data_IF_027762326916
#
_entry.id   IF_027762326916
#
_cell.length_a   1.000
_cell.length_b   1.000
_cell.length_c   1.000
_cell.angle_alpha   90.00
_cell.angle_beta   90.00
_cell.angle_gamma   90.00
#
_symmetry.space_group_name_H-M   'P 1'
#
loop_
_entity.id
_entity.type
_entity.pdbx_description
1 polymer ?
#
# COMPACT_ATOMS: atom_id res chain seq x y z
N UNK A 1 1.69 11.32 14.37
CA UNK A 1 2.34 11.72 14.98
C UNK A 1 2.48 11.43 16.71
N UNK A 2 3.49 11.09 17.33
CA UNK A 2 3.61 10.67 18.54
C UNK A 2 4.43 11.70 19.76
N UNK A 3 3.88 11.91 20.49
CA UNK A 3 4.11 12.61 21.59
C UNK A 3 3.83 11.75 23.50
N UNK A 4 4.88 12.26 24.33
CA UNK A 4 5.09 12.12 25.52
C UNK A 4 5.79 12.97 26.64
N UNK A 5 4.94 12.94 27.17
CA UNK A 5 5.36 13.92 28.54
C UNK A 5 5.30 12.99 30.24
N UNK A 6 6.07 12.99 30.85
CA UNK A 6 5.67 12.25 32.24
C UNK A 6 5.07 13.52 32.78
N UNK A 7 4.16 13.02 33.62
CA UNK A 7 3.48 14.00 34.18
C UNK A 7 3.95 14.29 36.16
N UNK A 8 4.42 15.34 36.57
CA UNK A 8 4.54 15.48 37.64
C UNK A 8 5.87 16.06 37.84
N UNK A 9 6.29 16.91 39.00
CA UNK A 9 7.61 17.00 39.48
C UNK A 9 8.39 15.83 40.60
N UNK A 10 9.59 14.86 39.71
CA UNK A 10 10.16 14.32 40.87
C UNK A 10 10.78 14.86 42.12
N UNK A 11 9.73 15.00 43.56
CA UNK A 11 10.46 15.78 44.64
C UNK A 11 11.32 15.24 45.13
N UNK A 12 12.26 14.16 45.00
CA UNK A 12 13.54 13.41 45.43
C UNK A 12 14.75 14.35 44.90
N UNK A 13 15.23 14.30 46.26
CA UNK A 13 16.49 14.98 46.28
C UNK A 13 17.76 13.72 46.09
N UNK A 14 18.04 13.91 44.47
CA UNK A 14 19.23 13.08 43.74
C UNK A 14 20.20 13.50 43.86
N UNK A 15 21.70 12.43 44.02
CA UNK A 15 23.04 12.75 43.77
C UNK A 15 23.54 12.71 42.07
N UNK A 16 22.64 12.36 41.80
CA UNK A 16 23.19 12.56 40.11
C UNK A 16 21.39 11.79 39.22
N UNK A 17 21.13 12.83 38.31
CA UNK A 17 20.02 12.42 37.45
C UNK A 17 21.01 12.45 35.90
N UNK A 18 21.12 10.95 36.12
CA UNK A 18 21.20 10.71 34.46
C UNK A 18 20.73 10.77 33.30
N UNK A 19 19.39 10.59 33.13
CA UNK A 19 18.55 10.45 32.28
C UNK A 19 17.36 11.58 32.18
N UNK A 20 17.22 12.41 31.13
CA UNK A 20 16.51 13.34 31.39
C UNK A 20 15.13 13.08 30.86
N UNK A 21 13.89 13.81 31.76
CA UNK A 21 12.43 13.32 31.31
C UNK A 21 12.09 14.04 30.86
N UNK A 22 12.53 14.88 29.70
CA UNK A 22 11.85 15.75 28.71
C UNK A 22 11.11 15.42 28.00
N UNK A 23 9.74 15.87 27.71
CA UNK A 23 8.39 15.74 27.15
C UNK A 23 9.44 16.17 25.50
N UNK A 24 8.77 15.01 24.47
CA UNK A 24 9.31 15.03 23.35
C UNK A 24 7.84 14.70 22.29
N UNK A 25 8.15 14.99 20.92
CA UNK A 25 7.50 15.17 20.12
C UNK A 25 8.46 14.57 18.77
N UNK A 26 6.98 13.28 18.16
CA UNK A 26 8.26 12.72 16.81
C UNK A 26 6.88 12.96 15.65
N UNK A 27 6.94 13.65 14.58
CA UNK A 27 6.37 13.75 13.61
C UNK A 27 6.76 11.95 12.24
N UNK A 28 5.97 11.17 11.83
CA UNK A 28 5.99 10.12 10.76
C UNK A 28 5.57 10.75 10.01
N UNK A 29 6.05 10.39 8.83
CA UNK A 29 5.27 10.30 7.84
C UNK A 29 5.12 9.00 7.04
N UNK A 30 3.79 8.37 6.49
CA UNK A 30 3.30 7.58 6.26
C UNK A 30 2.83 7.32 4.96
N UNK A 31 3.91 6.24 4.27
CA UNK A 31 3.61 5.76 3.02
C UNK A 31 2.00 5.69 2.61
N UNK A 32 1.84 5.71 1.08
CA UNK A 32 0.20 5.47 0.64
C UNK A 32 0.28 4.32 1.47
N UNK A 33 -0.98 4.00 1.26
CA UNK A 33 -1.75 2.71 1.93
C UNK A 33 -1.50 2.06 3.55
N UNK A 34 -0.81 2.71 4.01
CA UNK A 34 -0.46 2.16 5.26
C UNK A 34 -0.96 2.96 6.08
N UNK A 35 -1.74 1.98 7.56
CA UNK A 35 -2.92 2.29 8.34
C UNK A 35 -1.65 1.62 9.90
N UNK A 36 -2.10 2.63 10.74
CA UNK A 36 -1.59 2.10 12.00
C UNK A 36 -2.96 1.13 12.70
N UNK A 37 -2.65 -0.30 13.06
CA UNK A 37 -3.64 -0.86 13.21
C UNK A 37 -3.62 -1.49 14.74
N UNK A 38 -2.28 -0.79 15.56
CA UNK A 38 -2.32 -1.11 17.01
C UNK A 38 -1.21 -0.23 17.66
N UNK A 39 -1.56 0.24 18.83
CA UNK A 39 -0.22 1.11 19.76
C UNK A 39 -0.06 0.16 21.25
N UNK A 40 1.12 -0.21 21.46
CA UNK A 40 1.46 -1.39 22.71
C UNK A 40 2.77 -0.35 23.70
N UNK A 41 2.62 -0.30 24.79
CA UNK A 41 3.64 0.40 26.07
C UNK A 41 3.76 -0.62 27.01
N UNK A 42 4.69 -1.24 26.69
CA UNK A 42 5.33 -2.37 27.77
C UNK A 42 6.91 -1.89 27.95
N UNK A 43 7.25 -2.30 29.10
CA UNK A 43 8.75 -1.89 29.76
C UNK A 43 9.38 -0.62 29.29
N UNK A 44 8.02 0.17 29.07
CA UNK A 44 8.76 1.97 28.69
C UNK A 44 9.49 1.56 27.12
N UNK A 45 8.82 0.82 26.51
CA UNK A 45 8.66 0.90 24.61
C UNK A 45 7.40 0.66 24.21
N UNK A 46 7.82 1.98 23.49
CA UNK A 46 6.26 2.01 22.63
C UNK A 46 6.72 1.60 21.36
N UNK A 47 5.65 0.74 21.11
CA UNK A 47 5.49 0.04 19.87
C UNK A 47 3.98 0.02 19.17
N UNK A 48 4.54 0.66 17.86
CA UNK A 48 3.29 1.09 17.05
C UNK A 48 3.15 -0.02 15.74
N UNK A 49 2.26 -0.67 15.47
CA UNK A 49 2.02 -1.36 14.72
C UNK A 49 1.40 -0.67 13.24
N UNK A 50 2.03 -1.14 11.88
CA UNK A 50 1.83 -0.22 10.89
C UNK A 50 0.85 -1.77 9.79
N UNK A 51 -0.15 -1.49 9.13
CA UNK A 51 0.14 -2.45 8.03
C UNK A 51 -0.07 -1.49 7.10
N UNK A 52 0.07 -2.43 5.64
CA UNK A 52 -0.15 -1.75 4.45
C UNK A 52 -1.21 -2.31 3.61
N UNK A 53 -2.27 -1.92 3.21
CA UNK A 53 -3.85 -2.28 2.68
C UNK A 53 -3.25 -1.88 1.17
N UNK A 54 -3.31 -2.73 0.99
CA UNK A 54 -3.13 -2.42 -0.85
C UNK A 54 -4.44 -2.72 -1.42
N UNK A 55 -4.97 -1.29 -2.14
CA UNK A 55 -6.47 -1.54 -2.99
C UNK A 55 -6.82 -2.97 -4.08
N UNK A 56 -7.63 -3.46 -3.86
CA UNK A 56 -8.17 -4.15 -4.60
C UNK A 56 -8.17 -3.64 -6.20
N UNK A 57 -8.41 -2.70 -6.32
CA UNK A 57 -8.71 -2.27 -7.91
C UNK A 57 -6.64 -1.98 -8.06
N UNK A 58 -5.76 -1.78 -7.26
CA UNK A 58 -4.48 -2.22 -7.74
C UNK A 58 -4.18 -3.63 -7.99
N UNK A 59 -4.98 -4.22 -7.54
CA UNK A 59 -4.83 -6.37 -8.15
C UNK A 59 -4.84 -5.86 -9.73
N UNK A 60 -4.44 -6.48 -10.51
CA UNK A 60 -4.01 -6.80 -12.01
C UNK A 60 -5.42 -7.83 -11.78
N UNK A 61 -6.86 -7.17 -12.95
CA UNK A 61 -7.68 -7.68 -13.48
C UNK A 61 -7.33 -8.59 -14.29
N UNK A 62 -7.79 -9.91 -14.88
CA UNK A 62 -7.85 -10.54 -15.59
C UNK A 62 -9.27 -10.15 -16.43
N UNK A 63 -8.73 -9.72 -17.87
CA UNK A 63 -10.09 -9.40 -18.81
C UNK A 63 -9.88 -10.49 -19.68
N UNK A 64 -11.19 -11.30 -20.13
CA UNK A 64 -11.21 -12.32 -20.62
C UNK A 64 -12.10 -11.90 -21.98
N UNK A 65 -11.48 -12.23 -22.58
CA UNK A 65 -11.48 -11.59 -24.29
C UNK A 65 -12.90 -12.65 -25.05
N UNK A 66 -14.04 -11.86 -25.07
CA UNK A 66 -14.68 -13.18 -25.10
C UNK A 66 -14.56 -12.84 -26.93
N UNK A 67 -14.64 -14.05 -27.39
CA UNK A 67 -15.05 -14.34 -28.75
C UNK A 67 -16.58 -14.41 -29.24
N UNK A 68 -17.15 -13.37 -29.55
CA UNK A 68 -18.49 -13.18 -29.72
C UNK A 68 -18.61 -13.32 -30.83
N UNK A 69 -19.09 -13.96 -30.98
CA UNK A 69 -20.09 -14.42 -32.37
C UNK A 69 -19.55 -14.61 -33.76
N UNK A 70 -19.04 -15.18 -34.64
CA UNK A 70 -18.89 -15.62 -35.89
C UNK A 70 -18.60 -14.43 -37.28
N UNK A 71 -17.52 -13.96 -37.73
CA UNK A 71 -17.12 -13.09 -38.28
C UNK A 71 -17.71 -13.95 -39.60
N UNK A 72 -18.54 -13.52 -40.57
CA UNK A 72 -19.36 -13.73 -41.28
C UNK A 72 -18.25 -14.25 -42.70
N UNK A 73 -17.96 -15.72 -42.56
CA UNK A 73 -16.75 -15.56 -43.81
C UNK A 73 -16.93 -15.02 -45.09
N UNK A 74 -16.11 -14.38 -45.18
CA UNK A 74 -16.21 -13.43 -46.28
C UNK A 74 -16.05 -14.32 -47.48
N UNK A 75 -16.96 -14.37 -48.16
CA UNK A 75 -16.69 -15.61 -49.08
C UNK A 75 -15.28 -14.69 -50.14
N UNK A 76 -13.44 -15.27 -50.25
CA UNK A 76 -13.03 -15.48 -51.01
C UNK A 76 -13.42 -15.48 -52.23
N UNK A 77 -13.72 -14.49 -53.29
CA UNK A 77 -14.04 -13.91 -54.59
C UNK A 77 -12.92 -14.63 -55.27
N UNK A 78 -13.27 -15.64 -56.16
CA UNK A 78 -11.91 -16.56 -56.46
C UNK A 78 -11.92 -15.47 -57.91
N UNK A 79 -10.91 -15.21 -58.18
CA UNK A 79 -10.13 -14.38 -59.40
C UNK A 79 -10.02 -15.28 -60.30
N UNK A 80 -11.06 -16.07 -60.88
CA UNK A 80 -10.46 -17.25 -62.13
C UNK A 80 -9.30 -16.68 -62.62
N UNK A 81 -8.60 -17.17 -62.97
CA UNK A 81 -7.32 -17.00 -64.09
C UNK A 81 -7.73 -17.72 -65.07
N UNK A 82 -8.60 -17.35 -65.93
CA UNK A 82 -8.89 -17.71 -67.68
C UNK A 82 -7.74 -17.21 -68.33
N UNK A 83 -6.47 -17.88 -68.55
CA UNK A 83 -5.69 -18.43 -69.50
C UNK A 83 -6.79 -18.01 -71.03
N UNK A 84 -6.48 -17.18 -71.69
CA UNK A 84 -6.09 -17.20 -72.88
C UNK A 84 -4.64 -16.81 -73.89
N UNK A 85 -4.38 -18.34 -73.95
CA UNK A 85 -3.47 -18.32 -74.83
C UNK A 85 -4.43 -18.36 -76.47
N UNK A 86 -3.36 -17.53 -77.54
CA UNK A 86 -3.25 -17.34 -79.16
C UNK A 86 -2.03 -16.80 -79.45
#
# INVERSE_FOLDING_TARGET
>A
MVSGQKAGQDNGQYLHHGIAERAFQRRFELADHVKIVAANLENGLLTVDLKRELPEEMKPRRIEIATSTALPKADRLQIDSQKRAA
#
